data_IF_483848550942
#
_entry.id   IF_483848550942
#
_cell.length_a   1.000
_cell.length_b   1.000
_cell.length_c   1.000
_cell.angle_alpha   90.00
_cell.angle_beta   90.00
_cell.angle_gamma   90.00
#
_symmetry.space_group_name_H-M   'P 1'
#
loop_
_entity.id
_entity.type
_entity.pdbx_description
1 polymer ?
#
# COMPACT_ATOMS: atom_id res chain seq x y z
N UNK A 1 1.56 -3.61 11.51
CA UNK A 1 2.21 -2.95 12.96
C UNK A 1 3.93 -3.38 12.89
N UNK A 2 4.65 -2.97 12.00
CA UNK A 2 5.77 -3.59 12.32
C UNK A 2 6.92 -2.97 13.47
N UNK A 3 6.30 -1.88 14.02
CA UNK A 3 6.91 -1.93 15.10
C UNK A 3 6.73 -2.53 16.12
N UNK A 4 5.19 -3.12 16.57
CA UNK A 4 4.79 -3.80 17.84
C UNK A 4 5.29 -5.25 17.59
N UNK A 5 4.89 -5.70 16.15
CA UNK A 5 4.48 -6.93 16.27
C UNK A 5 5.87 -7.81 15.44
N UNK A 6 6.39 -7.64 13.93
CA UNK A 6 7.57 -7.66 13.87
C UNK A 6 8.49 -6.43 13.54
N UNK A 7 9.13 -6.41 14.70
CA UNK A 7 9.79 -5.46 15.13
C UNK A 7 11.24 -5.47 14.14
N UNK A 8 11.85 -6.43 13.73
CA UNK A 8 13.02 -6.43 12.87
C UNK A 8 12.84 -6.29 11.39
N UNK A 9 11.36 -6.27 10.95
CA UNK A 9 11.05 -5.30 9.74
C UNK A 9 11.16 -3.86 9.91
N UNK A 10 11.29 -3.00 10.91
CA UNK A 10 11.95 -2.03 10.86
C UNK A 10 13.02 -1.69 10.58
N UNK A 11 14.22 -2.66 10.86
CA UNK A 11 15.42 -2.89 10.05
C UNK A 11 15.12 -2.37 8.73
N UNK A 12 14.53 -3.79 7.71
CA UNK A 12 14.44 -3.41 6.54
C UNK A 12 13.81 -2.38 6.13
N UNK A 13 12.87 -1.59 6.38
CA UNK A 13 12.03 -0.50 6.25
C UNK A 13 12.87 0.78 5.98
N UNK A 14 13.67 1.00 6.93
CA UNK A 14 15.08 1.95 7.35
C UNK A 14 15.62 1.83 6.35
N UNK A 15 16.57 -0.07 6.02
CA UNK A 15 17.08 -0.34 4.72
C UNK A 15 16.78 0.63 3.55
N UNK A 16 15.53 0.17 3.11
CA UNK A 16 14.59 0.54 1.64
C UNK A 16 14.51 1.73 2.12
N UNK A 17 14.56 2.78 2.70
CA UNK A 17 14.30 4.05 3.24
C UNK A 17 15.20 4.74 2.78
N UNK A 18 16.41 4.44 3.54
CA UNK A 18 17.68 5.09 2.95
C UNK A 18 18.21 4.45 1.82
N UNK A 19 18.01 3.95 0.67
CA UNK A 19 17.81 3.58 -0.69
C UNK A 19 17.09 4.29 -1.46
N UNK A 20 16.17 5.05 -1.06
CA UNK A 20 14.96 5.73 -1.47
C UNK A 20 13.95 5.42 -1.76
N UNK A 21 13.32 4.48 -1.45
CA UNK A 21 11.90 4.18 -1.17
C UNK A 21 11.19 4.93 -0.81
N UNK A 22 9.70 4.94 -0.86
CA UNK A 22 8.54 5.29 -0.31
C UNK A 22 7.85 4.74 0.29
N UNK A 23 7.01 5.04 1.10
CA UNK A 23 6.85 4.03 2.08
C UNK A 23 5.02 4.71 2.66
N UNK A 24 4.49 3.76 2.30
CA UNK A 24 3.02 4.30 2.21
C UNK A 24 2.45 3.01 3.43
N UNK A 25 2.26 3.27 4.94
CA UNK A 25 1.11 3.17 6.08
C UNK A 25 -0.04 3.32 6.19
N UNK A 26 -0.33 2.18 5.76
CA UNK A 26 -2.15 2.13 6.32
C UNK A 26 -2.63 1.45 6.88
N UNK A 27 -3.04 2.56 8.42
CA UNK A 27 -3.32 2.00 9.21
C UNK A 27 -4.56 2.73 10.46
N UNK A 28 -5.45 1.48 11.03
CA UNK A 28 -6.25 2.91 11.36
C UNK A 28 -5.73 3.30 12.61
N UNK A 29 -4.58 3.16 13.10
CA UNK A 29 -3.84 3.74 14.27
C UNK A 29 -2.64 4.17 13.81
N UNK A 30 -1.77 5.29 14.09
CA UNK A 30 -0.61 5.62 13.92
C UNK A 30 0.61 5.01 14.30
N UNK A 31 1.54 4.63 13.94
CA UNK A 31 2.17 3.67 14.80
C UNK A 31 3.63 4.09 14.96
N UNK A 32 3.76 4.02 16.34
CA UNK A 32 5.15 4.90 17.13
C UNK A 32 6.52 4.51 16.06
N UNK A 33 6.63 3.59 15.85
CA UNK A 33 8.02 2.68 15.15
C UNK A 33 7.87 3.31 13.74
N UNK A 34 6.60 3.55 12.89
CA UNK A 34 7.03 4.21 11.48
C UNK A 34 7.01 5.66 11.82
N UNK A 35 6.38 6.35 12.56
CA UNK A 35 6.63 7.52 12.80
C UNK A 35 8.06 8.10 13.54
N UNK A 36 8.53 6.98 14.56
CA UNK A 36 10.16 7.42 15.08
C UNK A 36 10.71 6.44 15.45
N UNK A 37 10.98 6.09 14.45
CA UNK A 37 12.07 4.74 14.73
C UNK A 37 13.71 5.02 15.12
N UNK A 38 13.75 4.52 16.48
CA UNK A 38 15.69 4.33 16.84
C UNK A 38 15.89 2.87 17.15
N UNK A 39 16.93 2.61 16.13
CA UNK A 39 17.36 0.83 16.42
C UNK A 39 18.07 0.86 18.09
N UNK A 40 17.97 0.55 18.40
CA UNK A 40 18.19 0.06 20.14
C UNK A 40 19.96 -0.11 20.10
N UNK A 41 20.61 -1.21 19.07
CA UNK A 41 21.93 -1.38 19.24
C UNK A 41 22.67 -0.51 18.24
N UNK A 42 22.03 0.50 18.00
CA UNK A 42 22.94 1.67 17.06
C UNK A 42 23.35 2.56 17.88
N UNK A 43 22.62 2.95 18.94
CA UNK A 43 23.52 3.41 20.41
C UNK A 43 24.98 3.53 20.32
N UNK A 44 25.21 2.74 19.96
CA UNK A 44 26.93 2.28 20.37
C UNK A 44 27.53 3.15 18.55
N UNK A 45 26.60 3.32 17.68
CA UNK A 45 27.35 3.52 16.53
C UNK A 45 27.06 5.28 16.28
N UNK A 46 26.73 5.95 17.90
CA UNK A 46 26.81 7.72 17.52
C UNK A 46 25.44 7.68 16.30
N UNK A 47 24.55 6.97 16.02
CA UNK A 47 23.60 7.19 15.58
C UNK A 47 22.34 8.06 16.47
N UNK A 48 22.46 9.09 16.84
CA UNK A 48 21.29 9.24 17.39
C UNK A 48 19.47 9.87 16.98
N UNK A 49 20.04 9.87 15.89
CA UNK A 49 18.65 10.26 14.86
C UNK A 49 17.70 9.47 14.85
N UNK A 50 16.37 9.78 15.35
CA UNK A 50 15.32 8.75 15.10
C UNK A 50 15.17 9.17 13.32
N UNK A 51 14.52 8.40 13.00
CA UNK A 51 14.38 8.14 11.79
C UNK A 51 12.54 7.84 11.64
N UNK A 52 11.89 9.07 10.60
CA UNK A 52 10.52 9.21 10.08
C UNK A 52 10.82 7.55 9.22
N UNK A 53 10.00 6.72 9.33
CA UNK A 53 10.23 5.29 8.12
C UNK A 53 8.96 6.13 7.03
N UNK A 54 7.79 6.20 7.59
CA UNK A 54 6.31 6.70 6.47
C UNK A 54 6.45 8.18 6.49
N UNK A 55 6.56 8.08 4.76
CA UNK A 55 6.24 9.10 4.06
C UNK A 55 4.88 9.83 4.19
N UNK A 56 4.06 8.53 3.97
CA UNK A 56 2.74 9.19 4.35
C UNK A 56 1.85 8.14 5.04
N UNK A 57 0.96 8.59 5.67
CA UNK A 57 -0.09 7.92 6.65
C UNK A 57 -1.81 7.79 6.19
N UNK A 58 -2.04 6.93 5.53
CA UNK A 58 -3.98 6.80 5.08
C UNK A 58 -3.99 6.09 6.77
N UNK A 59 -5.05 6.76 7.25
CA UNK A 59 -5.79 6.11 8.49
C UNK A 59 -7.04 5.85 8.27
N UNK A 60 -6.88 4.57 7.41
CA UNK A 60 -8.25 4.14 7.17
C UNK A 60 -9.07 3.71 8.16
N UNK A 61 -10.31 3.52 7.82
CA UNK A 61 -11.54 2.97 9.23
C UNK A 61 -11.41 1.62 8.70
N UNK A 62 -11.51 1.01 10.35
CA UNK A 62 -11.73 -0.25 10.42
C UNK A 62 -12.60 -0.80 9.00
N UNK A 63 -12.26 -1.66 8.69
CA UNK A 63 -13.32 -2.68 7.08
C UNK A 63 -13.38 -1.46 5.93
N UNK A 64 -12.06 -0.58 6.31
CA UNK A 64 -12.73 0.74 4.97
C UNK A 64 -11.28 0.32 3.73
N UNK A 65 -10.68 -0.96 4.25
CA UNK A 65 -9.67 -1.27 3.11
C UNK A 65 -10.05 -1.49 1.37
N UNK A 66 -11.19 -2.40 1.66
CA UNK A 66 -11.47 -2.90 0.44
C UNK A 66 -12.02 -1.40 -0.77
N UNK A 67 -12.39 -0.05 0.03
CA UNK A 67 -12.78 0.93 -0.23
C UNK A 67 -11.62 1.63 -0.72
N UNK A 68 -10.39 1.97 -0.19
CA UNK A 68 -9.38 3.01 -0.16
C UNK A 68 -8.88 2.28 -1.53
N UNK A 69 -8.34 0.85 -1.74
CA UNK A 69 -7.88 0.00 -2.62
C UNK A 69 -9.08 0.49 -3.98
N UNK A 70 -9.95 0.24 -4.19
CA UNK A 70 -10.68 0.70 -5.15
C UNK A 70 -10.13 1.73 -5.65
N UNK A 71 -10.40 3.22 -4.52
CA UNK A 71 -9.79 4.13 -4.77
C UNK A 71 -8.76 4.36 -5.67
N UNK A 72 -7.43 3.88 -5.15
CA UNK A 72 -6.07 3.58 -5.53
C UNK A 72 -6.38 3.02 -7.11
N UNK A 73 -6.83 2.10 -7.13
CA UNK A 73 -7.57 1.08 -8.32
C UNK A 73 -8.04 2.64 -9.24
N UNK A 74 -9.56 3.14 -9.05
CA UNK A 74 -9.74 4.25 -9.60
C UNK A 74 -9.22 5.21 -10.25
N UNK A 75 -7.94 5.68 -9.44
CA UNK A 75 -7.40 6.78 -9.61
C UNK A 75 -6.59 6.48 -10.81
N UNK A 76 -5.60 5.51 -11.27
CA UNK A 76 -5.00 4.74 -11.90
C UNK A 76 -5.51 4.91 -13.47
N UNK A 77 -6.84 4.14 -13.34
CA UNK A 77 -7.55 3.89 -14.62
C UNK A 77 -7.64 5.43 -14.88
N UNK A 78 -8.33 6.07 -14.11
CA UNK A 78 -8.40 7.61 -14.50
C UNK A 78 -7.05 8.08 -15.19
N UNK A 79 -6.35 8.16 -14.62
CA UNK A 79 -4.91 8.50 -14.89
C UNK A 79 -3.98 7.80 -16.47
N UNK A 80 -4.52 6.63 -16.74
CA UNK A 80 -4.27 5.79 -17.71
C UNK A 80 -2.82 5.54 -16.86
N UNK A 81 -2.53 5.52 -15.99
CA UNK A 81 -1.49 4.54 -15.40
C UNK A 81 -1.77 2.91 -15.15
N UNK A 82 -1.60 1.98 -16.51
CA UNK A 82 -2.17 0.66 -16.35
C UNK A 82 -1.02 -0.10 -16.99
N UNK A 83 -0.01 -1.33 -16.73
CA UNK A 83 0.71 -1.55 -17.58
C UNK A 83 -0.19 -2.81 -18.79
N UNK A 84 -0.42 -2.35 -19.93
CA UNK A 84 -1.07 -3.09 -20.62
C UNK A 84 -1.04 -3.99 -20.86
N UNK A 85 0.74 -4.12 -21.59
CA UNK A 85 1.43 -5.51 -22.20
C UNK A 85 1.29 -6.70 -20.72
N UNK A 86 1.28 -5.95 -19.81
CA UNK A 86 1.56 -6.84 -18.74
C UNK A 86 -0.47 -7.63 -18.56
N UNK A 87 -1.00 -6.57 -18.33
CA UNK A 87 -2.53 -6.91 -18.14
C UNK A 87 -2.92 -7.41 -19.32
N UNK A 88 -2.33 -7.46 -20.58
CA UNK A 88 -3.05 -8.29 -21.76
C UNK A 88 -2.34 -10.24 -21.16
N UNK A 89 -1.15 -10.00 -21.64
CA UNK A 89 -0.25 -11.10 -21.10
C UNK A 89 -0.41 -12.14 -20.28
N UNK A 90 -0.90 -11.24 -18.77
CA UNK A 90 -0.93 -11.97 -17.68
C UNK A 90 -1.93 -11.99 -17.09
N UNK A 91 -3.55 -11.09 -17.23
CA UNK A 91 -4.62 -11.37 -16.51
C UNK A 91 -5.99 -11.86 -17.11
N UNK A 92 -6.37 -12.02 -16.30
CA UNK A 92 -8.09 -12.63 -16.88
C UNK A 92 -8.76 -11.63 -15.99
N UNK A 93 -10.04 -11.35 -17.13
CA UNK A 93 -11.19 -10.24 -16.56
C UNK A 93 -10.78 -8.94 -16.18
N UNK A 94 -9.66 -8.48 -16.79
CA UNK A 94 -9.29 -6.93 -15.55
C UNK A 94 -10.50 -6.18 -16.22
N UNK A 95 -10.90 -6.16 -17.11
CA UNK A 95 -12.65 -4.94 -17.51
C UNK A 95 -13.44 -5.05 -16.41
N UNK A 96 -13.83 -6.15 -16.30
CA UNK A 96 -14.39 -6.80 -14.83
C UNK A 96 -14.13 -6.06 -13.57
N UNK A 97 -12.77 -6.07 -13.34
CA UNK A 97 -12.22 -5.30 -12.03
C UNK A 97 -12.78 -3.53 -12.48
N UNK A 98 -12.18 -3.49 -13.37
CA UNK A 98 -11.58 -2.01 -13.78
C UNK A 98 -12.94 -1.05 -13.69
N UNK A 99 -14.41 -2.14 -14.83
CA UNK A 99 -15.81 -1.47 -14.89
C UNK A 99 -16.01 -1.20 -13.20
N UNK A 100 -16.06 -2.56 -12.26
CA UNK A 100 -16.46 -2.52 -10.78
C UNK A 100 -15.62 -1.06 -9.93
N UNK A 101 -14.25 -0.65 -10.57
CA UNK A 101 -13.68 0.63 -9.84
C UNK A 101 -14.30 1.70 -10.42
N UNK A 102 -14.22 1.97 -11.74
CA UNK A 102 -14.92 3.11 -12.46
C UNK A 102 -16.35 3.40 -12.23
N UNK A 103 -17.21 2.73 -11.71
CA UNK A 103 -18.07 2.81 -11.66
C UNK A 103 -19.13 3.13 -10.24
N UNK A 104 -17.47 2.70 -8.87
CA UNK A 104 -18.11 3.26 -7.80
C UNK A 104 -17.43 4.79 -7.65
N UNK A 105 -18.52 5.28 -6.97
CA UNK A 105 -18.21 6.98 -6.82
C UNK A 105 -17.56 7.27 -5.73
N UNK A 106 -16.97 8.49 -6.42
CA UNK A 106 -15.75 9.05 -5.21
C UNK A 106 -16.42 9.13 -3.54
N UNK A 107 -17.76 10.02 -3.84
CA UNK A 107 -18.19 10.09 -2.63
C UNK A 107 -18.37 8.71 -1.56
N UNK A 108 -18.60 7.68 -1.93
CA UNK A 108 -18.59 6.49 -1.12
C UNK A 108 -17.46 6.04 -1.01
N UNK A 109 -16.05 5.80 -1.57
CA UNK A 109 -14.95 5.32 -1.40
C UNK A 109 -14.23 6.38 -0.48
N UNK A 110 -14.81 7.41 -0.09
CA UNK A 110 -14.08 8.26 0.78
C UNK A 110 -15.24 7.88 2.30
N UNK A 111 -16.31 7.90 2.11
CA UNK A 111 -17.48 7.63 3.33
C UNK A 111 -16.63 6.23 3.37
N UNK A 112 -16.62 5.58 2.96
CA UNK A 112 -16.19 3.95 3.03
C UNK A 112 -14.75 3.84 4.10
N UNK A 113 -13.77 4.58 3.50
CA UNK A 113 -12.20 4.19 3.54
C UNK A 113 -11.87 5.24 4.78
N UNK A 114 -12.42 6.97 4.83
CA UNK A 114 -12.20 7.63 6.02
C UNK A 114 -11.48 8.31 5.55
N UNK A 115 -10.93 8.11 3.95
CA UNK A 115 -9.52 9.01 3.48
C UNK A 115 -9.96 9.80 2.41
N UNK A 116 -9.60 11.08 2.95
CA UNK A 116 -9.81 11.99 1.61
C UNK A 116 -9.50 11.73 0.15
N UNK A 117 -10.43 12.10 -0.55
CA UNK A 117 -9.80 12.11 -2.14
C UNK A 117 -8.69 12.57 -2.52
N UNK A 118 -8.05 13.65 -1.92
CA UNK A 118 -6.56 14.46 -2.17
C UNK A 118 -5.79 13.10 -1.87
N UNK A 119 -5.54 12.70 -0.56
CA UNK A 119 -4.82 11.63 -0.13
C UNK A 119 -4.69 10.10 -0.90
N UNK A 120 -5.86 9.67 -1.44
CA UNK A 120 -6.17 8.85 -2.31
C UNK A 120 -5.56 9.08 -3.76
N UNK A 121 -5.71 10.44 -3.96
CA UNK A 121 -4.87 10.64 -5.53
C UNK A 121 -3.45 10.95 -5.39
N UNK A 122 -2.86 11.29 -4.22
CA UNK A 122 -1.58 11.64 -4.20
C UNK A 122 -0.75 10.12 -3.51
N UNK A 123 -1.11 9.17 -3.14
CA UNK A 123 -0.78 7.94 -3.07
C UNK A 123 -0.90 7.35 -4.58
N UNK A 124 -1.74 7.62 -5.22
CA UNK A 124 -2.49 6.77 -6.63
C UNK A 124 -1.44 7.29 -7.47
N UNK A 125 -0.77 8.90 -7.51
CA UNK A 125 -0.11 9.00 -8.46
C UNK A 125 1.64 8.53 -8.04
N UNK A 126 1.95 8.36 -6.83
CA UNK A 126 3.03 7.58 -5.86
C UNK A 126 3.23 6.21 -6.33
N UNK A 127 2.29 5.83 -6.54
CA UNK A 127 2.12 3.95 -7.31
C UNK A 127 2.32 4.34 -8.71
N UNK A 128 1.26 5.00 -9.52
CA UNK A 128 1.63 5.25 -11.26
C UNK A 128 3.02 5.78 -11.41
N UNK A 129 3.73 6.00 -10.50
CA UNK A 129 5.19 6.18 -11.20
C UNK A 129 6.26 5.56 -10.53
N UNK A 130 5.64 4.49 -10.03
CA UNK A 130 7.08 3.24 -9.06
C UNK A 130 7.04 2.72 -10.22
N UNK A 131 8.37 2.40 -10.00
CA UNK A 131 9.01 1.29 -11.04
C UNK A 131 9.28 -0.28 -10.24
N UNK A 132 8.87 -0.03 -9.00
CA UNK A 132 8.58 -1.40 -8.54
C UNK A 132 7.63 -1.43 -6.93
N UNK A 133 7.32 -2.21 -6.55
CA UNK A 133 6.07 -1.98 -5.49
C UNK A 133 5.71 -3.14 -4.56
N UNK A 134 5.91 -3.15 -3.53
CA UNK A 134 5.79 -4.13 -2.11
C UNK A 134 4.41 -4.09 -1.40
N UNK A 135 3.99 -4.88 -1.92
CA UNK A 135 2.88 -4.74 -0.77
C UNK A 135 2.66 -5.87 0.55
N UNK A 136 2.76 -5.54 1.49
CA UNK A 136 2.92 -6.06 2.68
C UNK A 136 1.72 -6.16 3.72
N UNK A 137 1.17 -6.98 4.35
CA UNK A 137 0.16 -7.09 4.83
C UNK A 137 0.34 -8.43 5.99
N UNK A 138 -0.80 -8.48 7.06
CA UNK A 138 -0.57 -9.39 8.24
C UNK A 138 -2.04 -9.96 8.39
N UNK A 139 -2.41 -9.92 9.72
CA UNK A 139 -3.77 -10.31 10.05
C UNK A 139 -4.96 -9.08 10.35
N UNK A 140 -3.83 -7.73 9.97
CA UNK A 140 -4.84 -6.33 9.79
C UNK A 140 -6.20 -6.66 8.50
N UNK A 141 -5.50 -7.48 7.50
CA UNK A 141 -6.42 -7.81 6.51
C UNK A 141 -7.16 -9.24 6.54
N UNK A 142 -6.64 -10.20 6.85
CA UNK A 142 -6.82 -11.41 7.10
C UNK A 142 -8.20 -11.68 8.18
N UNK A 143 -8.38 -11.14 8.89
CA UNK A 143 -9.16 -11.46 10.36
C UNK A 143 -10.13 -10.87 9.65
N UNK A 144 -10.56 -9.97 8.81
CA UNK A 144 -12.25 -9.40 8.54
C UNK A 144 -12.73 -9.98 7.77
N UNK A 145 -14.05 -10.12 8.24
CA UNK A 145 -15.05 -11.10 7.30
C UNK A 145 -14.84 -11.00 5.63
N UNK A 146 -14.37 -10.02 4.99
CA UNK A 146 -14.15 -9.70 3.88
C UNK A 146 -12.86 -9.84 3.75
N UNK A 147 -12.21 -10.54 4.04
CA UNK A 147 -10.16 -10.35 4.09
C UNK A 147 -10.04 -10.89 2.71
N UNK A 148 -10.46 -11.87 2.33
CA UNK A 148 -10.21 -12.87 0.54
C UNK A 148 -10.65 -11.86 -0.01
N UNK A 149 -11.43 -10.91 -0.25
CA UNK A 149 -11.63 -10.01 -1.39
C UNK A 149 -10.72 -8.89 -1.22
N UNK A 150 -10.34 -8.08 -0.06
CA UNK A 150 -9.82 -7.10 0.11
C UNK A 150 -8.20 -7.32 0.00
N UNK A 151 -7.59 -8.91 0.28
CA UNK A 151 -6.23 -9.48 -0.88
C UNK A 151 -6.19 -9.25 -1.99
N UNK A 152 -7.58 -10.06 -2.89
CA UNK A 152 -7.93 -9.98 -4.13
C UNK A 152 -7.71 -8.41 -4.87
N UNK A 153 -8.00 -7.11 -3.91
CA UNK A 153 -8.07 -5.85 -4.50
C UNK A 153 -6.43 -5.50 -4.35
N UNK A 154 -5.97 -6.02 -3.40
CA UNK A 154 -4.14 -5.56 -3.46
C UNK A 154 -3.52 -6.87 -4.35
N UNK A 155 -4.29 -7.62 -5.15
CA UNK A 155 -3.31 -8.18 -5.79
C UNK A 155 -3.60 -7.77 -6.98
N UNK A 156 -4.91 -7.05 -7.35
CA UNK A 156 -5.60 -6.11 -8.96
C UNK A 156 -4.49 -5.37 -8.83
N UNK A 157 -4.16 -4.43 -7.67
CA UNK A 157 -3.71 -3.12 -7.78
C UNK A 157 -2.21 -3.57 -8.05
N UNK A 158 -1.74 -4.20 -7.78
CA UNK A 158 -0.24 -4.74 -8.09
C UNK A 158 -0.59 -5.33 -9.96
N UNK A 159 -1.08 -6.19 -10.49
CA UNK A 159 -1.44 -6.90 -11.45
C UNK A 159 -1.47 -6.01 -12.52
N UNK A 160 -2.42 -4.57 -12.30
CA UNK A 160 -2.40 -3.81 -13.12
C UNK A 160 -1.47 -3.26 -13.73
N UNK A 161 -0.45 -2.72 -12.51
CA UNK A 161 1.06 -1.76 -12.95
C UNK A 161 1.80 -3.03 -13.01
N UNK A 162 2.29 -4.28 -13.33
CA UNK A 162 2.78 -5.07 -13.65
C UNK A 162 3.90 -5.54 -12.27
N UNK A 163 3.39 -4.95 -11.24
CA UNK A 163 4.50 -5.39 -10.06
C UNK A 163 4.46 -6.65 -9.51
N UNK A 164 3.70 -7.84 -10.06
CA UNK A 164 4.25 -9.31 -10.10
C UNK A 164 5.33 -9.90 -10.76
N UNK A 165 5.95 -10.81 -10.00
CA UNK A 165 6.84 -11.41 -10.61
C UNK A 165 7.98 -11.29 -11.39
N UNK A 166 8.64 -9.79 -10.87
CA UNK A 166 9.84 -9.68 -11.38
C UNK A 166 10.54 -8.72 -10.09
N UNK A 167 12.12 -9.29 -9.92
CA UNK A 167 12.81 -8.10 -8.92
C UNK A 167 12.38 -7.04 -8.23
N UNK A 168 12.12 -7.14 -6.69
CA UNK A 168 12.19 -6.06 -6.28
C UNK A 168 10.25 -5.85 -6.49
N UNK A 169 9.39 -6.05 -6.70
CA UNK A 169 8.28 -5.56 -6.28
C UNK A 169 7.42 -7.61 -6.15
N UNK A 170 5.93 -7.16 -5.66
CA UNK A 170 5.29 -8.46 -5.59
C UNK A 170 4.13 -8.18 -4.25
N UNK A 171 4.14 -9.40 -3.30
CA UNK A 171 3.50 -9.68 -2.39
C UNK A 171 4.36 -9.70 -1.61
N UNK A 172 4.02 -9.45 -0.13
CA UNK A 172 4.58 -10.04 1.12
C UNK A 172 3.56 -10.18 2.20
N UNK A 173 3.08 -11.30 2.26
CA UNK A 173 1.94 -11.76 3.67
C UNK A 173 2.65 -12.13 4.49
N UNK A 174 2.57 -11.40 5.90
CA UNK A 174 4.03 -11.33 7.16
C UNK A 174 3.32 -12.27 8.02
#
# INVERSE_FOLDING_TARGET
NPGTNPPRMLTALRDAKDAGATIVHVNPLSEAGLTRFKHPQEYMKGRLRSTTLADHHLQVRIGGDAALLKGLIKCQLEAGAVDADFVEQKTVDFEAMAESARSTPWKKIVQDSGISKSDILEVGALLASSKATIACWAMGLTQHRNGVAVIQEVVNLLLMNGHIGRPGAGLCPV
#
